data_IF_078045443943
#
_entry.id   IF_078045443943
#
_cell.length_a   1.000
_cell.length_b   1.000
_cell.length_c   1.000
_cell.angle_alpha   90.00
_cell.angle_beta   90.00
_cell.angle_gamma   90.00
#
_symmetry.space_group_name_H-M   'P 1'
#
loop_
_entity.id
_entity.type
_entity.pdbx_description
1 polymer ?
#
# COMPACT_ATOMS: atom_id res chain seq x y z
N UNK A 1 -38.10 -4.53 -21.02
CA UNK A 1 -37.96 -3.29 -19.73
C UNK A 1 -37.79 -1.98 -20.14
N UNK A 2 -38.54 -1.49 -19.55
CA UNK A 2 -38.24 0.12 -20.19
C UNK A 2 -36.48 0.82 -19.89
N UNK A 3 -36.42 1.35 -21.04
CA UNK A 3 -34.94 2.08 -21.04
C UNK A 3 -34.91 3.19 -20.01
N UNK A 4 -35.58 4.26 -19.30
CA UNK A 4 -35.77 4.92 -17.98
C UNK A 4 -35.03 4.26 -16.85
N UNK A 5 -35.78 3.19 -16.63
CA UNK A 5 -35.21 2.16 -15.58
C UNK A 5 -33.89 1.89 -15.36
N UNK A 6 -33.37 1.26 -17.39
CA UNK A 6 -31.84 0.84 -17.30
C UNK A 6 -31.26 2.67 -16.84
N UNK A 7 -31.32 3.73 -17.64
CA UNK A 7 -30.83 5.07 -17.88
C UNK A 7 -31.01 5.00 -15.96
N UNK A 8 -31.71 4.77 -15.17
CA UNK A 8 -31.56 5.16 -13.98
C UNK A 8 -30.34 4.48 -12.83
N UNK A 9 -30.26 3.14 -13.08
CA UNK A 9 -29.20 2.47 -12.61
C UNK A 9 -27.49 2.53 -13.46
N UNK A 10 -27.73 3.12 -14.26
CA UNK A 10 -26.60 3.40 -14.72
C UNK A 10 -25.74 4.96 -14.43
N UNK A 11 -26.88 5.66 -13.99
CA UNK A 11 -26.93 7.23 -13.20
C UNK A 11 -26.16 7.15 -11.94
N UNK A 12 -26.56 6.22 -10.84
CA UNK A 12 -26.44 5.93 -9.86
C UNK A 12 -25.11 4.85 -9.69
N UNK A 13 -24.79 3.78 -10.67
CA UNK A 13 -23.32 2.76 -10.69
C UNK A 13 -22.50 4.38 -11.52
N UNK A 14 -22.51 5.23 -11.92
CA UNK A 14 -21.46 6.41 -12.47
C UNK A 14 -21.11 6.85 -11.00
N UNK A 15 -22.32 7.89 -10.39
CA UNK A 15 -22.13 8.11 -8.98
C UNK A 15 -21.43 7.08 -8.35
N UNK A 16 -21.62 5.88 -7.74
CA UNK A 16 -20.61 5.30 -6.90
C UNK A 16 -19.55 5.07 -7.45
N UNK A 17 -18.86 5.04 -8.35
CA UNK A 17 -17.78 5.07 -9.11
C UNK A 17 -16.92 6.14 -9.14
N UNK A 18 -17.87 7.48 -8.58
CA UNK A 18 -16.96 8.78 -8.68
C UNK A 18 -16.48 8.33 -6.92
N UNK A 19 -16.75 8.10 -5.85
CA UNK A 19 -16.30 7.62 -4.61
C UNK A 19 -15.30 6.81 -4.25
N UNK A 20 -14.68 5.80 -5.64
CA UNK A 20 -14.03 4.95 -5.47
C UNK A 20 -12.59 5.74 -5.75
N UNK A 21 -12.25 6.59 -6.36
CA UNK A 21 -11.01 7.15 -6.74
C UNK A 21 -10.13 7.58 -5.77
N UNK A 22 -10.28 7.42 -4.52
CA UNK A 22 -9.15 7.80 -3.74
C UNK A 22 -8.05 6.42 -2.70
N UNK A 23 -8.57 5.63 -3.36
CA UNK A 23 -7.38 4.06 -3.01
C UNK A 23 -7.38 3.05 -4.05
N UNK A 24 -6.31 3.20 -5.26
CA UNK A 24 -7.14 2.05 -6.03
C UNK A 24 -7.38 0.79 -6.17
N UNK A 25 -7.21 -0.09 -4.47
CA UNK A 25 -7.23 -1.34 -4.00
C UNK A 25 -9.25 -1.34 -3.62
N UNK A 26 -9.53 -0.02 -2.99
CA UNK A 26 -11.06 0.26 -2.78
C UNK A 26 -11.87 0.52 -4.00
N UNK A 27 -11.65 1.22 -5.29
CA UNK A 27 -11.92 1.42 -6.52
C UNK A 27 -12.42 -0.56 -7.11
N UNK A 28 -11.22 -1.39 -7.06
CA UNK A 28 -10.74 -2.44 -7.94
C UNK A 28 -12.47 -3.51 -6.72
N UNK A 29 -12.05 -3.16 -5.73
CA UNK A 29 -12.75 -4.31 -4.63
C UNK A 29 -14.18 -4.08 -4.98
N UNK A 30 -14.70 -2.85 -5.04
CA UNK A 30 -16.38 -2.27 -5.14
C UNK A 30 -16.76 -3.01 -6.92
N UNK A 31 -15.39 -2.40 -7.35
CA UNK A 31 -16.44 -3.11 -8.97
C UNK A 31 -16.27 -4.46 -9.10
N UNK A 32 -15.51 -5.52 -8.48
CA UNK A 32 -15.65 -6.81 -7.88
C UNK A 32 -16.97 -7.04 -7.64
N UNK A 33 -16.80 -6.72 -6.64
CA UNK A 33 -19.00 -7.10 -6.07
C UNK A 33 -19.63 -6.48 -6.30
N UNK A 34 -19.92 -5.31 -6.84
CA UNK A 34 -20.68 -5.13 -8.41
C UNK A 34 -21.04 -5.43 -8.67
N UNK A 35 -20.17 -6.49 -9.75
CA UNK A 35 -20.07 -7.19 -10.66
C UNK A 35 -20.72 -8.43 -10.52
N UNK A 36 -19.99 -9.04 -8.98
CA UNK A 36 -20.97 -10.50 -8.78
C UNK A 36 -22.37 -10.06 -7.96
N UNK A 37 -22.70 -9.38 -7.62
CA UNK A 37 -24.40 -8.49 -7.02
C UNK A 37 -24.57 -8.81 -8.35
N UNK A 38 -24.16 -7.50 -10.10
CA UNK A 38 -24.93 -8.19 -10.91
C UNK A 38 -24.98 -9.47 -11.83
N UNK A 39 -23.86 -10.30 -11.44
CA UNK A 39 -24.33 -11.82 -11.99
C UNK A 39 -25.34 -12.68 -11.72
N UNK A 40 -25.35 -12.22 -9.95
CA UNK A 40 -26.25 -13.11 -9.25
C UNK A 40 -27.82 -12.71 -9.60
N UNK A 41 -28.34 -11.08 -10.10
CA UNK A 41 -29.21 -10.88 -10.11
C UNK A 41 -29.58 -10.69 -11.47
N UNK A 42 -29.00 -11.14 -12.54
CA UNK A 42 -28.96 -11.34 -13.77
C UNK A 42 -28.91 -12.83 -13.94
N UNK A 43 -28.78 -13.81 -12.85
CA UNK A 43 -28.75 -15.15 -12.90
C UNK A 43 -30.03 -15.34 -12.17
N UNK A 44 -30.60 -14.71 -11.20
CA UNK A 44 -31.77 -15.21 -10.23
C UNK A 44 -32.90 -14.53 -10.51
N UNK A 45 -32.88 -13.13 -11.39
CA UNK A 45 -34.26 -12.19 -11.24
C UNK A 45 -35.29 -12.69 -12.46
N UNK A 46 -34.27 -12.82 -13.61
CA UNK A 46 -34.98 -12.79 -15.05
C UNK A 46 -35.16 -14.02 -15.02
N UNK A 47 -36.63 -14.76 -15.87
CA UNK A 47 -36.99 -15.98 -16.07
C UNK A 47 -36.19 -16.84 -16.84
N UNK A 48 -35.38 -16.02 -17.74
CA UNK A 48 -34.45 -16.84 -18.34
C UNK A 48 -32.94 -15.54 -17.98
N UNK A 49 -31.35 -16.59 -17.87
CA UNK A 49 -30.85 -15.57 -17.21
C UNK A 49 -30.20 -15.26 -18.40
N UNK A 50 -29.92 -13.75 -17.75
CA UNK A 50 -29.44 -13.05 -19.29
C UNK A 50 -27.31 -12.80 -19.24
N UNK A 51 -27.07 -14.36 -19.77
CA UNK A 51 -26.12 -14.59 -20.15
C UNK A 51 -24.70 -13.79 -20.47
N UNK A 52 -25.44 -12.62 -21.59
CA UNK A 52 -24.51 -11.52 -22.24
C UNK A 52 -23.94 -10.99 -21.18
N UNK A 53 -24.80 -10.67 -20.14
CA UNK A 53 -24.70 -9.72 -19.05
C UNK A 53 -23.56 -10.09 -18.22
N UNK A 54 -23.33 -11.88 -17.45
CA UNK A 54 -22.89 -12.22 -16.83
C UNK A 54 -21.63 -12.28 -17.05
N UNK A 55 -21.80 -13.01 -18.76
CA UNK A 55 -20.09 -13.11 -19.32
C UNK A 55 -19.15 -11.64 -18.58
N UNK A 56 -20.37 -10.56 -19.55
CA UNK A 56 -19.32 -9.43 -19.15
C UNK A 56 -18.73 -8.84 -17.77
N UNK A 57 -19.80 -9.67 -16.97
CA UNK A 57 -19.24 -9.04 -15.06
C UNK A 57 -18.15 -10.11 -14.77
N UNK A 58 -18.32 -11.01 -15.33
CA UNK A 58 -17.42 -11.73 -14.94
C UNK A 58 -16.22 -11.40 -15.59
N UNK A 59 -16.19 -11.18 -16.89
CA UNK A 59 -14.54 -10.05 -17.69
C UNK A 59 -14.39 -9.01 -16.80
N UNK A 60 -15.05 -8.40 -16.16
CA UNK A 60 -14.84 -7.42 -15.29
C UNK A 60 -14.36 -7.95 -14.13
N UNK A 61 -14.71 -8.67 -13.42
CA UNK A 61 -14.28 -9.38 -12.09
C UNK A 61 -13.03 -9.76 -12.23
N UNK A 62 -12.27 -10.32 -13.70
CA UNK A 62 -11.74 -10.93 -13.66
C UNK A 62 -10.32 -9.75 -13.49
N UNK A 63 -10.37 -8.84 -14.87
CA UNK A 63 -9.94 -7.58 -14.99
C UNK A 63 -9.41 -7.04 -13.10
N UNK A 64 -10.75 -6.72 -12.82
CA UNK A 64 -10.23 -6.40 -11.30
C UNK A 64 -9.60 -6.73 -10.33
N UNK A 65 -9.37 -8.53 -10.44
CA UNK A 65 -8.97 -9.17 -9.64
C UNK A 65 -7.01 -9.12 -9.83
N UNK A 66 -6.99 -9.62 -11.26
CA UNK A 66 -5.62 -9.02 -11.91
C UNK A 66 -4.64 -8.11 -11.29
N UNK A 67 -5.83 -6.52 -11.57
CA UNK A 67 -4.84 -5.94 -10.87
C UNK A 67 -4.87 -5.24 -9.37
N UNK A 68 -5.49 -6.15 -8.83
CA UNK A 68 -5.20 -5.83 -7.48
C UNK A 68 -4.08 -7.01 -7.29
N UNK A 69 -4.07 -8.08 -8.05
CA UNK A 69 -2.76 -9.26 -7.96
C UNK A 69 -1.89 -8.33 -8.28
N UNK A 70 -1.45 -7.88 -9.41
CA UNK A 70 -0.47 -6.89 -9.69
C UNK A 70 -0.19 -5.20 -8.18
N UNK A 71 -0.93 -4.89 -8.13
CA UNK A 71 -0.91 -4.00 -7.16
C UNK A 71 -0.41 -4.29 -5.57
N UNK A 72 -0.83 -5.43 -5.24
CA UNK A 72 -0.56 -5.89 -4.36
C UNK A 72 0.71 -6.26 -4.24
N UNK A 73 1.55 -7.34 -5.65
CA UNK A 73 2.24 -7.98 -6.24
C UNK A 73 3.70 -6.58 -5.76
N UNK A 74 3.88 -5.72 -6.66
CA UNK A 74 4.10 -4.27 -6.35
C UNK A 74 4.40 -3.97 -4.91
N UNK A 75 3.77 -4.03 -4.43
CA UNK A 75 4.10 -3.81 -2.83
C UNK A 75 4.94 -4.79 -1.88
N UNK A 76 4.37 -5.88 -2.42
CA UNK A 76 4.80 -7.08 -1.13
C UNK A 76 6.33 -7.73 -2.08
N UNK A 77 6.68 -7.97 -2.82
CA UNK A 77 7.86 -8.23 -3.58
C UNK A 77 9.16 -6.67 -3.03
N UNK A 78 8.89 -6.24 -2.21
CA UNK A 78 9.47 -5.18 -1.22
C UNK A 78 9.98 -5.78 0.10
N UNK A 79 11.39 -7.06 -0.29
CA UNK A 79 11.68 -7.47 1.04
C UNK A 79 12.57 -6.17 1.71
N UNK A 80 12.19 -6.23 3.00
CA UNK A 80 12.98 -5.42 4.34
C UNK A 80 13.71 -6.55 5.16
N UNK A 81 14.60 -5.60 5.49
CA UNK A 81 15.76 -6.41 6.48
C UNK A 81 15.18 -5.82 7.82
N UNK A 82 15.56 -6.29 8.96
CA UNK A 82 14.55 -5.87 10.47
C UNK A 82 14.59 -4.53 10.48
N UNK A 83 16.11 -3.86 10.18
CA UNK A 83 16.19 -2.74 10.66
C UNK A 83 15.64 -1.74 9.30
N UNK A 84 15.31 -2.17 8.20
CA UNK A 84 14.87 -1.39 7.14
C UNK A 84 13.19 -1.40 7.27
N UNK A 85 12.66 -2.51 8.15
CA UNK A 85 11.39 -2.38 8.37
C UNK A 85 11.03 -1.64 9.46
N UNK A 86 11.83 -1.32 10.70
CA UNK A 86 11.61 -0.56 11.73
C UNK A 86 11.83 1.03 11.41
N UNK A 87 12.82 0.91 10.57
CA UNK A 87 13.21 2.53 9.86
C UNK A 87 12.04 3.21 9.06
N UNK A 88 11.29 1.86 8.20
CA UNK A 88 10.15 2.61 7.52
C UNK A 88 8.95 2.71 8.14
N UNK A 89 8.71 1.91 9.23
CA UNK A 89 7.50 1.91 10.44
C UNK A 89 7.67 2.95 11.76
N UNK A 90 8.69 3.78 11.49
CA UNK A 90 9.06 5.01 12.38
C UNK A 90 9.05 6.18 11.67
N UNK A 91 9.84 6.54 10.81
CA UNK A 91 9.98 7.46 10.33
C UNK A 91 9.58 8.01 9.10
N UNK A 92 9.32 6.76 8.20
CA UNK A 92 9.06 6.91 6.60
C UNK A 92 7.03 6.18 6.44
N UNK A 93 6.40 6.07 7.12
CA UNK A 93 5.35 5.49 7.21
C UNK A 93 4.57 6.40 6.36
N UNK A 94 5.06 7.86 5.56
CA UNK A 94 4.13 8.66 4.64
C UNK A 94 4.32 7.92 3.29
N UNK A 95 6.11 7.27 3.10
CA UNK A 95 6.17 6.92 2.14
C UNK A 95 5.40 5.62 1.70
N UNK A 96 5.39 5.19 0.64
CA UNK A 96 5.00 3.97 -0.05
C UNK A 96 6.55 2.97 0.36
N UNK A 97 5.92 1.56 0.68
CA UNK A 97 7.38 0.81 0.63
C UNK A 97 8.41 0.97 -0.72
N UNK A 98 7.90 0.92 -2.02
CA UNK A 98 8.74 0.97 -3.25
C UNK A 98 9.23 2.15 -2.91
N UNK A 99 9.06 3.50 -2.61
CA UNK A 99 9.46 4.86 -2.56
C UNK A 99 10.57 4.69 -1.39
N UNK A 100 10.33 3.86 -0.30
CA UNK A 100 11.54 4.02 1.07
C UNK A 100 12.40 3.39 0.37
N UNK A 101 12.28 2.01 -0.65
CA UNK A 101 13.35 0.77 -1.04
C UNK A 101 14.23 1.73 -2.18
N UNK A 102 13.34 2.58 -2.81
CA UNK A 102 14.18 3.33 -3.88
C UNK A 102 15.12 4.22 -2.95
N UNK A 103 15.00 5.22 -1.99
CA UNK A 103 16.05 5.81 -1.17
C UNK A 103 16.47 5.04 -1.19
N UNK A 104 16.36 3.56 0.01
CA UNK A 104 17.30 2.59 0.88
C UNK A 104 18.53 2.07 -0.22
N UNK A 105 18.08 1.99 -1.42
CA UNK A 105 18.94 1.38 -2.32
C UNK A 105 20.11 2.86 -2.53
N UNK A 106 19.62 3.75 -2.61
CA UNK A 106 20.66 4.84 -3.31
C UNK A 106 21.61 5.28 -1.34
N UNK A 107 20.42 4.91 -0.50
CA UNK A 107 21.79 4.86 1.01
C UNK A 107 22.82 4.22 1.19
N UNK A 108 23.26 4.72 2.07
CA UNK A 108 24.99 3.82 2.55
C UNK A 108 24.90 3.80 4.22
N UNK A 109 24.77 2.46 4.39
CA UNK A 109 24.92 2.50 6.37
C UNK A 109 26.32 2.41 7.00
N UNK A 110 26.56 3.66 7.30
CA UNK A 110 27.78 3.92 7.64
C UNK A 110 27.53 3.95 9.40
N UNK A 111 28.68 3.08 10.18
CA UNK A 111 28.51 3.33 11.45
C UNK A 111 29.95 4.32 11.99
N UNK A 112 29.42 5.15 12.72
CA UNK A 112 30.79 6.00 13.19
C UNK A 112 30.98 5.84 14.92
N UNK A 113 31.79 6.32 15.37
CA UNK A 113 32.15 6.16 16.50
C UNK A 113 31.98 7.48 17.19
N UNK A 114 31.85 7.18 18.47
CA UNK A 114 31.26 8.10 19.32
C UNK A 114 32.51 9.38 19.20
N UNK A 115 31.92 10.74 19.59
CA UNK A 115 32.99 11.64 18.80
C UNK A 115 33.30 11.98 17.63
N UNK A 116 33.21 11.52 16.67
CA UNK A 116 33.00 11.58 15.37
C UNK A 116 32.19 12.97 15.08
N UNK A 117 33.00 13.50 14.19
CA UNK A 117 32.43 14.97 13.52
C UNK A 117 32.18 14.79 12.66
N UNK A 118 30.66 14.84 12.17
CA UNK A 118 29.31 14.24 11.10
C UNK A 118 29.52 15.84 9.86
N UNK A 119 29.24 16.80 10.48
CA UNK A 119 29.00 18.40 10.03
C UNK A 119 29.73 19.33 10.50
N UNK A 120 30.25 20.67 10.33
CA UNK A 120 30.43 21.45 11.18
C UNK A 120 29.64 22.53 10.44
N UNK A 121 29.20 23.32 11.58
CA UNK A 121 28.21 24.54 11.12
C UNK A 121 29.05 25.32 9.92
N UNK A 122 27.91 26.14 9.19
CA UNK A 122 28.54 26.98 8.12
C UNK A 122 29.12 26.48 7.13
N UNK A 123 29.41 25.22 7.09
CA UNK A 123 29.86 24.47 5.73
C UNK A 123 28.90 23.80 4.68
N UNK A 124 29.44 23.73 3.87
CA UNK A 124 28.68 23.25 3.00
C UNK A 124 27.59 21.84 3.12
N UNK A 125 26.91 21.60 3.24
CA UNK A 125 26.54 19.82 3.56
C UNK A 125 26.23 19.39 2.16
N UNK A 126 27.01 18.11 1.71
CA UNK A 126 27.46 17.32 0.72
C UNK A 126 26.43 16.06 0.84
N UNK A 127 26.07 15.92 1.45
CA UNK A 127 25.46 14.84 1.66
C UNK A 127 24.32 15.03 2.96
N UNK A 128 23.42 14.24 2.64
CA UNK A 128 21.74 13.84 3.75
C UNK A 128 21.97 12.91 4.23
N UNK A 129 22.52 13.13 5.91
CA UNK A 129 22.33 11.99 6.93
C UNK A 129 21.21 11.55 7.66
N UNK A 130 21.19 10.61 7.77
CA UNK A 130 20.15 9.97 9.05
C UNK A 130 20.77 9.16 10.00
N UNK A 131 20.31 10.22 11.20
CA UNK A 131 21.22 9.34 12.42
C UNK A 131 20.28 8.38 12.69
N UNK A 132 19.96 6.79 13.00
CA UNK A 132 19.40 5.91 12.87
C UNK A 132 20.01 5.41 14.30
N UNK A 133 19.00 5.29 15.17
CA UNK A 133 19.64 4.27 16.81
C UNK A 133 18.48 3.14 16.11
N UNK A 134 19.27 2.22 16.37
CA UNK A 134 18.28 0.64 16.35
C UNK A 134 17.75 0.45 17.70
N UNK A 135 16.77 0.02 17.92
CA UNK A 135 15.34 -0.34 18.94
C UNK A 135 16.85 -1.85 19.83
N UNK A 136 17.39 -1.33 20.93
CA UNK A 136 17.88 -2.40 21.01
C UNK A 136 17.17 -3.80 21.46
N UNK A 137 17.75 -4.64 20.76
CA UNK A 137 16.98 -6.64 20.48
C UNK A 137 16.99 -6.60 21.93
N UNK A 138 15.77 -6.81 22.79
CA UNK A 138 16.23 -7.53 24.08
C UNK A 138 16.71 -6.45 24.60
N UNK A 139 15.61 -5.30 25.84
CA UNK A 139 16.22 -4.69 27.32
C UNK A 139 16.11 -6.06 27.97
N UNK A 140 17.27 -6.82 28.16
CA UNK A 140 17.78 -7.86 29.13
C UNK A 140 18.94 -6.45 29.82
N UNK A 141 18.29 -5.68 31.13
CA UNK A 141 19.58 -5.44 31.99
C UNK A 141 20.70 -5.24 31.56
N UNK A 142 21.06 -3.99 30.90
CA UNK A 142 22.25 -3.10 31.23
C UNK A 142 22.50 -2.21 32.37
N UNK A 143 22.65 -3.35 34.00
CA UNK A 143 23.15 -3.14 34.68
C UNK A 143 25.02 -2.43 34.62
N UNK A 144 24.87 -1.30 33.88
CA UNK A 144 26.06 -0.66 34.43
C UNK A 144 26.46 -1.00 35.73
N UNK A 145 27.11 -1.37 36.19
CA UNK A 145 28.00 -1.82 37.48
C UNK A 145 28.44 -0.60 37.68
N UNK A 146 27.64 0.52 38.53
CA UNK A 146 28.06 1.71 39.26
C UNK A 146 29.77 1.33 39.56
N UNK A 147 30.44 2.45 39.03
CA UNK A 147 31.51 2.55 40.34
C UNK A 147 31.65 3.63 41.32
N UNK A 148 31.55 2.88 42.28
CA UNK A 148 31.59 3.94 43.90
C UNK A 148 33.07 2.53 44.88
N UNK A 149 34.11 2.90 44.86
CA UNK A 149 34.73 3.37 45.93
C UNK A 149 35.85 1.44 46.17
#
# INVERSE_FOLDING_TARGET
>A
MSLTTLAGHLGFALIACSFLVRDLLWLRTIAIAGSVAAILYNYFAPAEPLWLVIGWNAAFVLVNVVQIGLSVHERASVKFTEEEKDLFLTLFQTFSPVEFMKIMRLAKWENWEAGSVLTREGQPVEKLMLIYNPPRPNARAWCAGTATS
#
